data_IF_519255802285
#
_entry.id   IF_519255802285
#
_cell.length_a   1.000
_cell.length_b   1.000
_cell.length_c   1.000
_cell.angle_alpha   90.00
_cell.angle_beta   90.00
_cell.angle_gamma   90.00
#
_symmetry.space_group_name_H-M   'P 1'
#
loop_
_entity.id
_entity.type
_entity.pdbx_description
1 polymer ?
#
# COMPACT_ATOMS: atom_id res chain seq x y z
N UNK A 1 4.26 -38.61 -2.71
CA UNK A 1 3.48 -37.61 -3.03
C UNK A 1 4.05 -36.32 -3.47
N UNK A 2 3.86 -36.36 -4.58
CA UNK A 2 5.07 -35.45 -5.18
C UNK A 2 4.12 -33.96 -5.25
N UNK A 3 4.30 -32.73 -4.53
CA UNK A 3 4.27 -31.46 -4.39
C UNK A 3 4.71 -30.96 -5.53
N UNK A 4 3.57 -30.81 -6.12
CA UNK A 4 3.48 -29.56 -7.28
C UNK A 4 3.90 -28.22 -6.61
N UNK A 5 5.29 -28.42 -7.06
CA UNK A 5 6.56 -27.41 -5.99
C UNK A 5 5.46 -26.02 -6.93
N UNK A 6 5.46 -24.90 -6.14
CA UNK A 6 5.37 -23.45 -6.95
C UNK A 6 6.42 -22.48 -7.25
N UNK A 7 7.07 -22.60 -8.12
CA UNK A 7 7.91 -21.74 -8.00
C UNK A 7 8.18 -20.08 -7.68
N UNK A 8 9.59 -20.35 -7.36
CA UNK A 8 9.63 -18.69 -6.61
C UNK A 8 8.91 -17.59 -7.17
N UNK A 9 8.34 -18.05 -8.35
CA UNK A 9 7.32 -16.40 -9.04
C UNK A 9 6.64 -16.87 -8.82
N UNK A 10 5.84 -18.13 -8.24
CA UNK A 10 4.48 -18.63 -8.31
C UNK A 10 4.14 -17.89 -6.55
N UNK A 11 5.16 -18.20 -5.74
CA UNK A 11 4.94 -17.81 -4.35
C UNK A 11 4.48 -16.43 -4.34
N UNK A 12 5.43 -15.46 -5.52
CA UNK A 12 6.12 -14.08 -5.06
C UNK A 12 4.07 -13.74 -5.64
N UNK A 13 3.53 -14.16 -6.69
CA UNK A 13 1.98 -13.46 -7.36
C UNK A 13 1.24 -14.10 -6.01
N UNK A 14 0.95 -15.80 -5.86
CA UNK A 14 0.06 -15.91 -4.45
C UNK A 14 0.26 -14.62 -3.51
N UNK A 15 1.33 -14.51 -2.90
CA UNK A 15 1.96 -13.24 -1.76
C UNK A 15 1.04 -12.11 -2.62
N UNK A 16 1.53 -11.33 -3.50
CA UNK A 16 1.02 -10.36 -3.99
C UNK A 16 -0.48 -10.04 -4.33
N UNK A 17 -1.21 -11.68 -4.33
CA UNK A 17 -2.77 -11.38 -4.20
C UNK A 17 -3.80 -11.15 -3.03
N UNK A 18 -2.41 -11.72 -1.28
CA UNK A 18 -2.96 -11.12 -0.32
C UNK A 18 -2.48 -9.99 -0.24
N UNK A 19 -1.31 -9.22 -0.43
CA UNK A 19 -0.84 -7.74 -0.55
C UNK A 19 -1.90 -6.91 -0.91
N UNK A 20 -2.13 -7.21 -2.28
CA UNK A 20 -2.91 -6.65 -3.20
C UNK A 20 -4.88 -6.25 -3.10
N UNK A 21 -5.11 -7.44 -1.69
CA UNK A 21 -6.31 -7.63 -1.05
C UNK A 21 -6.42 -6.71 -0.28
N UNK A 22 -5.08 -6.61 0.64
CA UNK A 22 -4.48 -6.03 1.76
C UNK A 22 -5.12 -4.34 1.95
N UNK A 23 -4.50 -3.60 0.75
CA UNK A 23 -4.54 -2.40 0.07
C UNK A 23 -5.66 -2.58 -0.63
N UNK A 24 -6.79 -2.81 -1.05
CA UNK A 24 -7.99 -2.82 -1.25
C UNK A 24 -8.88 -2.78 0.00
N UNK A 25 -8.78 -3.65 1.01
CA UNK A 25 -9.49 -3.46 2.23
C UNK A 25 -9.23 -1.74 3.03
N UNK A 26 -7.47 -1.51 2.92
CA UNK A 26 -7.32 -0.52 3.58
C UNK A 26 -8.04 0.60 2.71
N UNK A 27 -8.41 0.51 1.23
CA UNK A 27 -8.81 2.15 0.79
C UNK A 27 -10.35 1.68 0.68
N UNK A 28 -10.71 0.60 1.38
CA UNK A 28 -12.28 0.63 1.50
C UNK A 28 -12.51 1.35 2.40
N UNK A 29 -12.11 1.37 4.08
CA UNK A 29 -11.95 2.40 4.97
C UNK A 29 -11.91 4.27 4.29
N UNK A 30 -11.27 4.17 3.63
CA UNK A 30 -10.52 5.33 2.68
C UNK A 30 -11.65 5.63 2.62
N UNK A 31 -12.77 5.48 1.52
CA UNK A 31 -14.09 5.13 0.90
C UNK A 31 -15.22 5.55 1.75
N UNK A 32 -15.42 5.40 2.97
CA UNK A 32 -16.29 5.55 3.71
C UNK A 32 -16.43 7.09 3.97
N UNK A 33 -15.96 7.66 3.68
CA UNK A 33 -16.12 9.50 4.09
C UNK A 33 -16.40 9.89 2.92
N UNK A 34 -17.42 10.67 3.12
CA UNK A 34 -18.27 11.34 1.75
C UNK A 34 -17.42 12.88 1.42
N UNK A 35 -16.93 13.00 0.34
CA UNK A 35 -16.22 14.18 -0.25
C UNK A 35 -16.94 15.46 0.06
N UNK A 36 -18.21 15.70 0.20
CA UNK A 36 -18.83 16.47 0.87
C UNK A 36 -18.86 17.41 2.05
N UNK A 37 -18.57 16.25 3.04
CA UNK A 37 -18.39 16.32 4.32
C UNK A 37 -17.33 16.84 5.17
N UNK A 38 -17.17 17.33 6.06
CA UNK A 38 -16.04 18.42 6.65
C UNK A 38 -14.98 17.10 7.34
N UNK A 39 -13.84 16.43 7.46
CA UNK A 39 -13.37 15.69 8.16
C UNK A 39 -12.83 16.10 9.51
N UNK A 40 -12.93 15.56 10.76
CA UNK A 40 -12.62 15.95 11.61
C UNK A 40 -11.45 15.98 11.82
N UNK A 41 -10.32 16.24 12.41
CA UNK A 41 -8.72 16.39 12.53
C UNK A 41 -8.20 14.57 12.88
N UNK A 42 -9.02 13.90 13.63
CA UNK A 42 -8.63 12.91 14.35
C UNK A 42 -9.32 11.86 13.64
N UNK A 43 -10.32 12.05 12.36
CA UNK A 43 -10.55 11.11 11.84
C UNK A 43 -9.69 11.56 10.42
N UNK A 44 -9.32 12.34 9.67
CA UNK A 44 -8.45 12.71 9.28
C UNK A 44 -6.73 11.73 9.21
N UNK A 45 -6.60 11.73 10.57
CA UNK A 45 -5.56 11.01 11.11
C UNK A 45 -5.29 9.36 10.70
N UNK A 46 -6.87 8.86 11.15
CA UNK A 46 -6.95 7.51 11.13
C UNK A 46 -7.02 7.28 9.63
N UNK A 47 -7.82 7.57 8.67
CA UNK A 47 -7.94 8.05 7.22
C UNK A 47 -6.17 7.28 6.67
N UNK A 48 -5.49 8.19 7.26
CA UNK A 48 -4.50 8.70 6.62
C UNK A 48 -2.90 7.10 6.83
N UNK A 49 -3.92 6.70 8.35
CA UNK A 49 -2.89 5.44 8.87
C UNK A 49 -3.41 4.17 7.66
N UNK A 50 -4.68 4.03 6.99
CA UNK A 50 -5.09 3.27 6.53
C UNK A 50 -4.36 3.46 4.72
N UNK A 51 -4.54 4.73 4.03
CA UNK A 51 -3.63 5.58 3.22
C UNK A 51 -2.25 4.58 3.14
N UNK A 52 -1.51 5.22 4.39
CA UNK A 52 0.08 4.57 4.64
C UNK A 52 -0.16 2.66 4.56
N UNK A 53 -1.38 1.88 4.96
CA UNK A 53 -0.98 0.82 4.71
C UNK A 53 -1.00 0.42 3.77
N UNK A 54 -2.15 0.97 3.10
CA UNK A 54 -2.73 0.32 1.77
C UNK A 54 -1.31 0.74 0.87
N UNK A 55 -0.23 1.70 1.03
CA UNK A 55 0.86 2.33 0.10
C UNK A 55 1.80 1.09 0.37
N UNK A 56 1.73 0.84 1.79
CA UNK A 56 3.09 -0.08 1.96
C UNK A 56 2.26 -1.72 1.43
N UNK A 57 0.96 -2.11 1.57
CA UNK A 57 0.71 -3.46 1.14
C UNK A 57 0.93 -3.86 -0.33
N UNK A 58 0.37 -2.84 -0.96
CA UNK A 58 0.38 -2.49 -2.81
C UNK A 58 2.12 -2.49 -3.20
N UNK A 59 3.25 -1.85 -2.08
CA UNK A 59 4.60 -1.93 -2.83
C UNK A 59 5.17 -3.07 -2.04
N UNK A 60 4.66 -3.96 -1.12
CA UNK A 60 5.85 -5.08 -0.68
C UNK A 60 5.98 -6.13 -2.21
N UNK A 61 4.96 -6.50 -3.27
CA UNK A 61 5.43 -7.23 -3.96
C UNK A 61 5.98 -6.68 -4.90
N UNK A 62 6.45 -5.67 -5.25
CA UNK A 62 7.59 -5.02 -5.93
C UNK A 62 8.78 -4.73 -5.33
N UNK A 63 8.52 -4.87 -4.46
CA UNK A 63 9.93 -4.62 -3.53
C UNK A 63 11.08 -5.75 -3.27
N UNK A 64 12.28 -5.45 -3.11
CA UNK A 64 12.90 -6.86 -2.96
C UNK A 64 12.79 -7.46 -1.63
N UNK A 65 12.47 -8.72 -1.65
CA UNK A 65 12.17 -9.51 -0.16
C UNK A 65 13.43 -10.22 -0.27
N UNK A 66 14.13 -11.09 1.08
CA UNK A 66 14.81 -12.21 1.26
C UNK A 66 14.10 -13.63 0.67
N UNK A 67 14.80 -14.10 -0.84
CA UNK A 67 14.46 -15.29 -1.05
C UNK A 67 12.91 -15.15 -2.17
N UNK A 68 12.37 -13.69 -2.73
CA UNK A 68 11.51 -13.73 -3.92
C UNK A 68 12.05 -12.74 -4.65
N UNK A 69 11.70 -13.26 -6.09
CA UNK A 69 11.99 -12.23 -7.00
C UNK A 69 11.19 -11.19 -6.71
N UNK A 70 11.27 -9.76 -7.49
CA UNK A 70 10.74 -9.18 -7.52
C UNK A 70 9.19 -9.14 -8.57
N UNK A 71 8.19 -8.66 -8.41
CA UNK A 71 6.72 -8.55 -9.17
C UNK A 71 7.46 -7.81 -10.20
N UNK A 72 6.76 -7.87 -11.09
CA UNK A 72 7.15 -6.68 -12.50
C UNK A 72 5.79 -6.94 -13.06
N UNK A 73 5.09 -5.88 -13.99
CA UNK A 73 3.73 -5.57 -14.83
C UNK A 73 4.01 -6.66 -15.88
N UNK A 74 5.39 -6.74 -16.02
CA UNK A 74 5.14 -8.13 -17.42
C UNK A 74 5.01 -9.42 -16.89
N UNK A 75 5.29 -10.25 -15.66
CA UNK A 75 5.23 -10.98 -15.31
C UNK A 75 3.85 -11.11 -14.60
N UNK A 76 2.65 -10.47 -14.42
CA UNK A 76 1.38 -10.39 -14.63
C UNK A 76 0.57 -10.25 -16.17
N UNK A 77 1.59 -10.25 -17.17
CA UNK A 77 1.05 -9.63 -18.56
C UNK A 77 0.10 -8.64 -18.56
N UNK A 78 0.86 -7.62 -17.76
CA UNK A 78 0.17 -6.19 -17.76
C UNK A 78 1.04 -5.16 -18.33
N UNK A 79 -0.02 -4.68 -19.75
CA UNK A 79 0.50 -3.17 -20.64
C UNK A 79 -0.27 -2.27 -19.88
N UNK A 80 0.93 -1.14 -19.03
CA UNK A 80 -0.16 -0.31 -18.04
C UNK A 80 0.27 0.97 -18.60
N UNK A 81 -1.03 1.67 -19.05
CA UNK A 81 -0.76 3.21 -19.45
C UNK A 81 -0.19 4.16 -18.55
N UNK A 82 0.07 5.72 -19.04
CA UNK A 82 0.86 6.20 -18.48
C UNK A 82 0.35 6.93 -17.43
N UNK A 83 -0.92 6.74 -17.40
CA UNK A 83 -1.63 7.30 -15.98
C UNK A 83 -1.31 6.07 -14.92
N UNK A 84 -1.26 4.82 -14.84
CA UNK A 84 -1.08 3.87 -13.97
C UNK A 84 0.26 3.71 -13.91
N UNK A 85 0.93 3.91 -14.46
CA UNK A 85 3.02 3.93 -14.66
C UNK A 85 2.48 5.03 -13.65
N UNK A 86 2.26 5.98 -13.89
CA UNK A 86 2.31 7.62 -12.81
C UNK A 86 1.98 6.89 -11.50
N UNK A 87 0.65 7.12 -11.24
CA UNK A 87 0.34 6.10 -10.32
C UNK A 87 1.36 5.34 -9.67
N UNK A 88 1.47 4.10 -10.07
CA UNK A 88 2.84 3.34 -9.70
C UNK A 88 3.98 4.11 -9.26
N UNK A 89 4.33 4.85 -9.74
CA UNK A 89 5.63 5.81 -9.29
C UNK A 89 5.52 6.40 -8.01
N UNK A 90 4.18 7.09 -8.39
CA UNK A 90 3.67 8.08 -7.18
C UNK A 90 3.45 7.16 -5.83
N UNK A 91 2.97 5.79 -5.81
CA UNK A 91 3.07 4.98 -4.92
C UNK A 91 4.67 4.37 -3.95
N UNK A 92 5.19 4.28 -5.36
CA UNK A 92 6.37 4.02 -4.54
C UNK A 92 7.50 4.94 -3.90
N UNK A 93 7.36 6.55 -4.55
CA UNK A 93 7.61 7.85 -4.39
C UNK A 93 7.22 7.39 -2.64
N UNK A 94 6.04 7.76 -2.27
CA UNK A 94 5.15 7.68 -0.94
C UNK A 94 5.91 6.79 -0.22
N UNK A 95 5.61 5.29 -0.45
CA UNK A 95 6.26 4.34 0.52
C UNK A 95 7.62 4.45 0.90
N UNK A 96 8.62 5.20 -0.13
CA UNK A 96 10.23 5.09 -0.03
C UNK A 96 10.19 6.53 1.18
N UNK A 97 9.81 7.83 0.28
CA UNK A 97 10.46 8.84 1.11
C UNK A 97 9.67 9.59 2.16
N UNK A 98 8.40 8.75 2.54
CA UNK A 98 7.21 9.33 3.68
C UNK A 98 7.06 8.46 5.00
N UNK A 99 6.94 6.90 4.28
CA UNK A 99 6.82 6.03 5.24
C UNK A 99 7.89 5.22 5.64
N UNK A 100 9.28 4.63 4.62
CA UNK A 100 10.19 4.29 5.27
C UNK A 100 11.14 4.61 5.33
N UNK A 101 11.62 6.15 4.62
CA UNK A 101 12.54 7.10 5.17
C UNK A 101 12.27 8.37 5.34
N UNK A 102 12.53 8.81 6.30
CA UNK A 102 12.02 10.04 6.77
C UNK A 102 12.75 10.76 5.89
N UNK A 103 12.48 11.39 4.38
CA UNK A 103 13.14 11.76 3.43
C UNK A 103 13.13 13.76 4.01
N UNK A 104 14.10 14.48 4.21
CA UNK A 104 14.02 15.79 4.41
C UNK A 104 13.88 16.66 3.93
N UNK A 105 13.53 16.05 2.64
CA UNK A 105 12.92 17.15 1.43
C UNK A 105 11.87 16.81 1.43
N UNK A 106 11.17 16.38 1.79
CA UNK A 106 9.36 16.02 2.03
C UNK A 106 8.78 16.11 3.82
N UNK A 107 9.45 16.19 4.25
CA UNK A 107 9.79 16.52 5.75
C UNK A 107 8.82 17.54 5.85
N UNK A 108 7.10 17.44 5.99
CA UNK A 108 5.78 18.32 6.51
C UNK A 108 6.12 18.27 7.84
N UNK A 109 7.03 19.11 8.74
CA UNK A 109 6.82 19.72 9.97
C UNK A 109 6.78 20.77 10.08
N UNK A 110 5.60 21.58 10.61
CA UNK A 110 4.93 22.91 11.41
C UNK A 110 4.68 22.49 12.70
N UNK A 111 5.75 23.87 12.71
CA UNK A 111 6.04 24.06 14.71
C UNK A 111 5.55 25.52 14.69
N UNK A 112 4.21 25.74 15.53
CA UNK A 112 3.94 27.10 15.46
C UNK A 112 4.30 27.40 17.53
N UNK A 113 4.40 28.60 17.94
CA UNK A 113 4.42 29.16 19.28
C UNK A 113 3.53 29.61 19.78
N UNK A 114 3.14 30.19 21.00
CA UNK A 114 1.96 30.92 21.37
C UNK A 114 2.40 31.40 22.86
N UNK A 115 2.20 32.35 22.89
CA UNK A 115 2.27 32.87 24.69
C UNK A 115 1.15 32.12 24.91
N UNK A 116 0.81 31.82 26.15
CA UNK A 116 0.20 31.19 27.42
C UNK A 116 -0.79 32.01 27.27
N UNK A 117 -0.38 33.34 28.09
CA UNK A 117 -1.30 34.24 28.31
C UNK A 117 -0.41 35.82 27.71
N UNK A 118 -1.10 36.66 27.78
CA UNK A 118 -0.54 38.05 27.20
C UNK A 118 0.65 38.92 28.87
N UNK A 119 0.61 38.32 29.55
CA UNK A 119 1.71 38.81 30.66
C UNK A 119 2.43 37.37 31.01
N UNK A 120 2.11 36.58 30.05
CA UNK A 120 3.37 35.09 30.32
C UNK A 120 4.75 35.31 29.18
N UNK A 121 5.72 35.30 30.09
CA UNK A 121 6.71 35.00 29.11
C UNK A 121 7.13 33.24 28.48
N UNK A 122 6.18 32.33 28.73
CA UNK A 122 5.99 31.04 28.58
C UNK A 122 5.34 30.84 27.15
N UNK A 123 6.36 30.76 25.92
CA UNK A 123 6.11 29.81 24.99
C UNK A 123 5.68 28.40 25.02
N UNK A 124 4.37 28.11 24.30
CA UNK A 124 3.45 26.67 24.27
C UNK A 124 4.37 26.58 22.72
N UNK A 125 5.33 25.62 22.39
CA UNK A 125 5.07 25.00 21.44
C UNK A 125 3.91 23.79 20.78
N UNK A 126 3.28 24.50 19.61
CA UNK A 126 2.21 23.40 18.79
C UNK A 126 3.03 22.87 17.31
N UNK A 127 3.31 21.97 17.46
CA UNK A 127 3.35 20.89 16.31
C UNK A 127 1.90 20.50 15.71
N UNK A 128 2.20 20.88 14.64
CA UNK A 128 0.93 20.51 13.36
C UNK A 128 1.15 19.10 12.49
N UNK A 129 0.77 18.19 12.77
CA UNK A 129 1.07 16.74 11.51
C UNK A 129 0.20 17.15 10.49
N UNK A 130 1.41 16.99 9.76
CA UNK A 130 0.48 16.97 8.02
C UNK A 130 -0.22 15.41 8.24
N UNK A 131 -1.51 15.68 8.29
CA UNK A 131 -2.29 14.62 7.82
C UNK A 131 -3.34 14.54 6.68
N UNK A 132 -2.33 15.23 5.77
CA UNK A 132 -3.19 15.59 4.55
C UNK A 132 -3.54 13.50 3.47
N UNK A 133 -4.45 13.67 2.85
CA UNK A 133 -4.24 12.29 2.29
C UNK A 133 -3.90 12.46 0.61
N UNK A 134 -2.70 11.52 0.19
CA UNK A 134 -2.12 12.38 -0.81
C UNK A 134 -3.11 11.82 -1.87
N UNK A 135 -3.72 10.33 -1.82
CA UNK A 135 -4.58 9.80 -3.04
C UNK A 135 -5.81 9.70 -2.63
N UNK A 136 -6.36 10.55 -1.80
CA UNK A 136 -7.74 10.76 -1.89
C UNK A 136 -8.64 11.41 -3.42
N UNK A 137 -7.58 12.36 -3.83
CA UNK A 137 -8.22 12.99 -5.42
C UNK A 137 -8.17 11.90 -5.98
N UNK A 138 -7.69 10.59 -6.03
CA UNK A 138 -7.19 9.74 -7.38
C UNK A 138 -7.93 8.38 -6.97
N UNK A 139 -8.86 8.55 -5.57
CA UNK A 139 -8.86 7.24 -5.14
C UNK A 139 -9.68 6.24 -5.54
N UNK A 140 -10.62 6.34 -6.89
CA UNK A 140 -11.33 5.73 -7.58
C UNK A 140 -10.46 4.64 -8.66
N UNK A 141 -9.58 5.97 -9.35
CA UNK A 141 -8.09 5.31 -10.44
C UNK A 141 -6.88 4.08 -9.76
N UNK A 142 -6.98 4.66 -8.20
CA UNK A 142 -6.28 3.32 -7.42
C UNK A 142 -6.81 2.19 -7.09
N UNK A 143 -7.82 2.88 -6.53
CA UNK A 143 -8.34 1.63 -6.63
C UNK A 143 -8.77 0.25 -7.50
N UNK A 144 -9.27 1.29 -8.95
CA UNK A 144 -9.45 -0.10 -9.92
C UNK A 144 -8.62 -0.33 -10.30
N UNK A 145 -7.11 0.61 -10.16
CA UNK A 145 -5.57 -0.14 -10.58
C UNK A 145 -5.32 -1.32 -9.64
N UNK A 146 -5.47 -1.33 -8.81
CA UNK A 146 -5.46 -2.40 -7.60
C UNK A 146 -6.17 -3.34 -7.93
N UNK A 147 -7.64 -3.54 -8.08
CA UNK A 147 -8.15 -4.27 -8.65
C UNK A 147 -7.64 -4.69 -10.11
N UNK A 148 -7.19 -4.26 -11.28
CA UNK A 148 -6.61 -4.56 -12.48
C UNK A 148 -5.48 -5.77 -12.10
N UNK A 149 -4.31 -5.56 -11.29
CA UNK A 149 -3.57 -6.32 -10.66
C UNK A 149 -3.76 -7.48 -10.05
N UNK A 150 -4.51 -7.00 -9.05
CA UNK A 150 -5.33 -8.54 -8.01
C UNK A 150 -5.75 -9.28 -9.18
N UNK A 151 -6.68 -9.10 -10.10
CA UNK A 151 -7.46 -9.86 -11.18
C UNK A 151 -6.33 -10.76 -11.68
N UNK A 152 -5.32 -10.29 -12.26
CA UNK A 152 -4.14 -10.23 -13.11
C UNK A 152 -3.60 -11.77 -12.42
N UNK A 153 -3.48 -11.24 -11.41
CA UNK A 153 -2.16 -11.96 -10.19
C UNK A 153 -3.16 -13.50 -10.12
N UNK A 154 -4.73 -13.31 -9.89
CA UNK A 154 -5.31 -14.46 -9.55
C UNK A 154 -5.59 -14.89 -11.24
N UNK A 155 -5.54 -14.80 -12.29
CA UNK A 155 -5.71 -15.35 -13.57
C UNK A 155 -4.64 -16.00 -13.84
N UNK A 156 -3.35 -15.32 -13.19
CA UNK A 156 -1.92 -15.90 -13.48
C UNK A 156 -1.89 -17.54 -12.69
N UNK A 157 -2.18 -17.20 -11.19
CA UNK A 157 -1.99 -18.74 -10.63
C UNK A 157 -3.18 -19.61 -11.04
N UNK A 158 -4.89 -19.20 -11.59
CA UNK A 158 -5.64 -19.98 -12.02
C UNK A 158 -5.33 -20.57 -13.50
N UNK A 159 -4.45 -19.70 -14.53
CA UNK A 159 -3.92 -20.62 -15.76
C UNK A 159 -2.74 -21.67 -15.22
N UNK A 160 -2.36 -21.70 -13.88
CA UNK A 160 -1.19 -22.15 -13.49
C UNK A 160 -1.67 -23.76 -13.12
N UNK A 161 -2.55 -23.52 -12.34
CA UNK A 161 -2.91 -24.88 -11.50
C UNK A 161 -4.19 -25.49 -12.61
N UNK A 162 -4.30 -25.22 -13.85
CA UNK A 162 -5.53 -25.77 -14.72
C UNK A 162 -4.98 -26.79 -15.12
N UNK A 163 -5.52 -28.36 -14.95
CA UNK A 163 -5.02 -29.87 -15.31
C UNK A 163 -4.16 -30.39 -14.50
N UNK A 164 -3.54 -29.77 -13.48
CA UNK A 164 -2.66 -30.20 -12.32
C UNK A 164 -3.86 -30.85 -11.21
N UNK A 165 -3.07 -31.91 -10.56
CA UNK A 165 -3.51 -32.23 -8.61
C UNK A 165 -3.84 -31.32 -8.15
N UNK A 166 -4.61 -31.87 -7.38
CA UNK A 166 -5.09 -30.65 -6.19
C UNK A 166 -3.80 -30.31 -5.44
N UNK A 167 -3.41 -29.06 -5.14
CA UNK A 167 -2.57 -28.46 -4.64
C UNK A 167 -2.64 -27.93 -3.09
N UNK A 168 -1.81 -28.48 -2.46
CA UNK A 168 -1.89 -27.96 -1.02
C UNK A 168 -0.63 -27.22 -0.67
N UNK A 169 -0.91 -26.04 -1.32
CA UNK A 169 0.50 -25.06 -0.78
C UNK A 169 0.79 -24.96 1.08
N UNK A 170 1.62 -24.46 1.87
CA UNK A 170 1.31 -24.21 2.85
C UNK A 170 2.97 -23.60 3.12
N UNK A 171 2.95 -22.48 3.54
CA UNK A 171 4.11 -21.94 3.87
C UNK A 171 4.13 -20.60 4.97
N UNK A 172 4.28 -21.58 6.50
CA UNK A 172 3.94 -21.13 7.59
C UNK A 172 5.16 -21.08 7.88
N UNK A 173 5.61 -19.87 8.89
CA UNK A 173 6.95 -19.32 9.33
C UNK A 173 6.92 -20.55 10.76
N UNK A 174 5.39 -20.73 11.37
CA UNK A 174 5.40 -21.50 12.70
C UNK A 174 5.08 -22.72 12.60
N UNK A 175 5.69 -23.40 11.58
CA UNK A 175 5.42 -24.95 10.69
C UNK A 175 7.02 -25.27 11.17
N UNK A 176 8.27 -24.29 11.80
CA UNK A 176 9.71 -24.61 11.58
C UNK A 176 9.39 -25.91 13.33
N UNK A 177 8.82 -26.78 13.25
CA UNK A 177 8.86 -27.52 14.75
C UNK A 177 9.10 -29.20 14.39
#
# INVERSE_FOLDING_TARGET
MDEADFSAGDIRIIQAMADFQMALSALDFVSEVSPDEPISRIERRRLRCFEDAAVVAYWRPFSYSNGLPKLTLETLGITATTEQLTLHERLKERRNKVIAHTDVDRMRLVLSTFRVSEDSEIMMPQYNFDDALEFYPNLDTLIMWIRILHQAATRAIFKRVQGRREIHFKRDHTDQG
#
